data_IF_712316305297
#
_entry.id   IF_712316305297
#
_cell.length_a   1.000
_cell.length_b   1.000
_cell.length_c   1.000
_cell.angle_alpha   90.00
_cell.angle_beta   90.00
_cell.angle_gamma   90.00
#
_symmetry.space_group_name_H-M   'P 1'
#
loop_
_entity.id
_entity.type
_entity.pdbx_description
1 polymer ?
#
# COMPACT_ATOMS: atom_id res chain seq x y z
N UNK A 1 40.04 9.25 31.85
CA UNK A 1 38.91 10.30 30.93
C UNK A 1 38.72 9.28 29.14
N UNK A 2 37.87 9.32 29.25
CA UNK A 2 37.00 8.38 28.17
C UNK A 2 36.76 9.01 26.52
N UNK A 3 37.54 8.43 25.87
CA UNK A 3 37.50 8.89 24.43
C UNK A 3 35.67 8.56 23.87
N UNK A 4 35.47 10.05 23.53
CA UNK A 4 34.19 9.99 22.25
C UNK A 4 34.48 9.20 21.39
N UNK A 5 33.67 8.06 21.03
CA UNK A 5 34.11 7.37 19.45
C UNK A 5 32.79 8.51 18.51
N UNK A 6 33.35 9.19 17.47
CA UNK A 6 33.19 9.15 16.08
C UNK A 6 31.54 8.29 15.99
N UNK A 7 30.08 8.77 15.63
CA UNK A 7 29.26 8.63 14.88
C UNK A 7 29.25 8.65 13.64
N UNK A 8 29.38 7.42 13.06
CA UNK A 8 29.06 7.27 12.04
C UNK A 8 28.75 5.93 11.60
N UNK A 9 27.69 5.58 10.52
CA UNK A 9 27.55 3.90 10.20
C UNK A 9 26.21 2.94 11.16
N UNK A 10 25.51 3.19 11.00
CA UNK A 10 24.43 2.17 10.65
C UNK A 10 23.31 2.47 10.63
N UNK A 11 22.68 2.29 8.91
CA UNK A 11 21.21 1.78 8.67
C UNK A 11 21.43 1.84 7.23
N UNK A 12 22.00 0.74 7.22
CA UNK A 12 22.45 0.46 5.50
C UNK A 12 22.76 -1.22 5.51
N UNK A 13 22.09 -2.26 6.72
CA UNK A 13 22.24 -3.52 6.73
C UNK A 13 21.77 -4.07 7.41
N UNK A 14 20.09 -4.40 6.56
CA UNK A 14 19.40 -5.44 6.61
C UNK A 14 18.36 -5.71 5.72
N UNK A 15 18.74 -5.94 4.67
CA UNK A 15 18.09 -7.09 3.84
C UNK A 15 19.01 -7.49 2.42
N UNK A 16 20.22 -7.96 2.63
CA UNK A 16 21.35 -8.90 1.56
C UNK A 16 21.63 -9.95 2.39
N UNK A 17 20.30 -10.96 2.62
CA UNK A 17 20.99 -12.35 3.26
C UNK A 17 19.34 -13.47 2.69
N UNK A 18 19.59 -13.16 1.21
CA UNK A 18 18.73 -14.35 0.01
C UNK A 18 19.67 -14.24 -1.08
N UNK A 19 21.32 -14.25 -1.31
CA UNK A 19 21.70 -14.48 -2.43
C UNK A 19 22.73 -16.14 -2.25
N UNK A 20 21.93 -16.87 -2.32
CA UNK A 20 22.19 -18.32 -2.91
C UNK A 20 22.73 -18.05 -4.24
N UNK A 21 24.18 -18.62 -4.53
CA UNK A 21 24.86 -19.50 -5.73
C UNK A 21 23.60 -19.17 -6.74
N UNK A 22 24.37 -18.72 -7.88
CA UNK A 22 23.70 -18.94 -9.24
C UNK A 22 22.93 -19.93 -10.15
N UNK A 23 21.24 -19.09 -10.43
CA UNK A 23 21.02 -19.79 -10.68
C UNK A 23 21.01 -18.96 -12.22
N UNK A 24 20.11 -19.31 -13.60
CA UNK A 24 19.91 -18.52 -14.37
C UNK A 24 18.85 -17.50 -14.18
N UNK A 25 18.96 -16.18 -14.81
CA UNK A 25 18.23 -15.45 -14.65
C UNK A 25 16.68 -16.20 -15.61
N UNK A 26 15.76 -16.50 -14.42
CA UNK A 26 14.67 -16.90 -15.15
C UNK A 26 13.98 -15.79 -15.44
N UNK A 27 13.32 -15.68 -16.92
CA UNK A 27 12.52 -14.65 -17.81
C UNK A 27 11.56 -14.27 -16.73
N UNK A 28 11.20 -13.31 -16.82
CA UNK A 28 10.07 -12.58 -15.97
C UNK A 28 9.06 -13.20 -16.77
N UNK A 29 8.16 -14.18 -16.05
CA UNK A 29 6.97 -14.58 -16.17
C UNK A 29 6.24 -13.84 -17.10
N UNK A 30 6.21 -14.27 -18.32
CA UNK A 30 5.11 -13.42 -19.69
C UNK A 30 4.02 -13.32 -19.03
N UNK A 31 2.98 -12.71 -19.16
CA UNK A 31 1.74 -12.14 -18.49
C UNK A 31 0.87 -13.34 -19.05
N UNK A 32 -0.02 -14.11 -18.25
CA UNK A 32 -0.43 -14.85 -18.72
C UNK A 32 -1.72 -14.09 -19.30
N UNK A 33 -2.71 -14.63 -20.78
CA UNK A 33 -4.12 -14.10 -20.92
C UNK A 33 -5.05 -14.07 -19.51
N UNK A 34 -5.73 -12.97 -19.19
CA UNK A 34 -6.24 -12.60 -18.10
C UNK A 34 -7.60 -13.47 -18.42
N UNK A 35 -7.73 -14.44 -17.35
CA UNK A 35 -8.76 -15.16 -17.61
C UNK A 35 -10.23 -15.06 -17.28
N UNK A 36 -11.03 -14.93 -18.13
CA UNK A 36 -12.28 -14.04 -18.43
C UNK A 36 -13.12 -14.10 -16.97
N UNK A 37 -13.35 -13.41 -16.31
CA UNK A 37 -14.24 -12.89 -14.86
C UNK A 37 -13.38 -12.89 -13.53
N UNK A 38 -11.77 -12.94 -13.99
CA UNK A 38 -10.77 -12.98 -13.30
C UNK A 38 -10.58 -11.50 -11.97
N UNK A 39 -10.65 -11.24 -10.97
CA UNK A 39 -10.40 -9.89 -10.64
C UNK A 39 -9.63 -10.33 -8.88
N UNK A 40 -9.02 -9.28 -8.95
CA UNK A 40 -8.13 -9.53 -7.66
C UNK A 40 -7.16 -10.81 -7.54
N UNK A 41 -6.90 -11.44 -6.32
CA UNK A 41 -5.74 -11.93 -6.12
C UNK A 41 -5.47 -13.16 -7.69
N UNK A 42 -6.93 -13.34 -7.93
CA UNK A 42 -7.21 -14.69 -9.01
C UNK A 42 -6.18 -14.42 -10.15
N UNK A 43 -5.67 -13.06 -10.98
CA UNK A 43 -5.06 -12.05 -11.24
C UNK A 43 -3.86 -12.67 -11.47
N UNK A 44 -3.10 -12.93 -10.10
CA UNK A 44 -1.52 -13.41 -9.42
C UNK A 44 -1.33 -15.20 -10.07
N UNK A 45 -0.28 -15.56 -10.21
CA UNK A 45 -0.08 -16.81 -10.24
C UNK A 45 0.42 -16.69 -8.40
N UNK A 46 -0.12 -18.04 -8.14
CA UNK A 46 0.08 -18.44 -6.76
C UNK A 46 1.88 -18.26 -6.72
N UNK A 47 1.78 -17.71 -5.30
CA UNK A 47 3.01 -17.22 -4.41
C UNK A 47 3.79 -15.80 -4.83
N UNK A 48 2.93 -14.64 -5.47
CA UNK A 48 3.11 -14.01 -5.70
C UNK A 48 2.21 -12.80 -4.82
N UNK A 49 1.62 -13.27 -4.07
CA UNK A 49 0.70 -12.83 -2.64
C UNK A 49 1.07 -13.57 -1.71
N UNK A 50 1.41 -12.13 -0.53
CA UNK A 50 1.68 -12.68 0.58
C UNK A 50 0.32 -13.57 1.10
N UNK A 51 0.21 -14.50 1.50
CA UNK A 51 -1.36 -15.04 2.39
C UNK A 51 -0.82 -14.73 4.39
N UNK A 52 -1.93 -14.12 4.29
CA UNK A 52 -1.93 -13.83 6.04
C UNK A 52 -0.85 -12.89 6.45
N UNK A 53 -0.57 -11.82 5.72
CA UNK A 53 0.39 -10.88 5.76
C UNK A 53 0.10 -10.49 7.06
N UNK A 54 0.93 -10.26 8.29
CA UNK A 54 0.65 -9.22 9.70
C UNK A 54 0.03 -7.86 9.50
N UNK A 55 -1.24 -7.63 9.25
CA UNK A 55 -1.46 -6.30 9.29
C UNK A 55 -2.08 -5.90 10.64
N UNK A 56 -1.10 -6.20 11.99
CA UNK A 56 -1.47 -6.08 13.18
C UNK A 56 -1.33 -4.78 14.14
N UNK A 57 -0.07 -3.64 13.05
CA UNK A 57 0.35 -2.77 13.35
C UNK A 57 -1.24 -1.33 13.02
N UNK A 58 -1.54 -1.58 11.75
CA UNK A 58 -2.77 -0.88 11.40
C UNK A 58 -4.19 -1.00 12.17
N UNK A 59 -4.20 -1.93 12.66
CA UNK A 59 -5.68 -2.45 12.83
C UNK A 59 -6.24 -1.60 14.44
N UNK A 60 -4.93 -1.15 15.00
CA UNK A 60 -5.36 -0.08 16.32
C UNK A 60 -6.11 1.20 15.64
N UNK A 61 -5.96 1.55 14.73
CA UNK A 61 -6.19 2.79 13.95
C UNK A 61 -7.09 3.19 12.91
N UNK A 62 -6.98 1.90 11.85
CA UNK A 62 -8.17 1.76 10.92
C UNK A 62 -8.44 0.12 10.77
N UNK A 63 -9.79 -0.05 10.35
CA UNK A 63 -10.45 -1.51 9.74
C UNK A 63 -9.88 -1.29 8.51
N UNK A 64 -8.77 -2.47 8.21
CA UNK A 64 -8.90 -2.95 6.42
C UNK A 64 -10.20 -3.41 5.92
N UNK A 65 -10.47 -3.09 4.77
CA UNK A 65 -11.48 -4.23 4.35
C UNK A 65 -11.06 -5.53 4.04
N UNK A 66 -12.01 -6.35 3.93
CA UNK A 66 -11.95 -8.02 3.37
C UNK A 66 -11.69 -7.90 2.07
N UNK A 67 -12.66 -7.34 1.41
CA UNK A 67 -12.09 -6.84 -0.12
C UNK A 67 -12.42 -5.37 -0.32
N UNK A 68 -10.68 -5.31 -1.17
CA UNK A 68 -10.65 -3.82 -1.08
C UNK A 68 -9.43 -3.48 -1.15
N UNK A 69 -8.96 -1.66 -1.12
CA UNK A 69 -7.71 -1.34 -0.86
C UNK A 69 -7.44 -0.29 0.12
N UNK A 70 -6.04 -0.02 0.24
CA UNK A 70 -5.72 1.02 1.40
C UNK A 70 -4.59 1.64 0.28
N UNK A 71 -4.77 3.35 -0.04
CA UNK A 71 -3.44 3.84 -0.07
C UNK A 71 -3.10 4.84 0.68
N UNK A 72 -1.96 4.66 1.21
CA UNK A 72 -1.89 5.45 2.25
C UNK A 72 -0.43 6.59 1.94
N UNK A 73 -0.35 7.68 1.89
CA UNK A 73 0.63 9.13 2.04
C UNK A 73 1.46 9.30 3.20
N UNK A 74 2.56 9.65 3.52
CA UNK A 74 3.30 9.96 4.53
C UNK A 74 4.19 10.78 3.81
N UNK A 75 5.04 11.39 4.59
CA UNK A 75 5.90 12.16 4.83
C UNK A 75 7.31 11.89 5.27
N UNK A 76 8.63 12.55 5.08
CA UNK A 76 9.63 12.16 6.25
C UNK A 76 9.49 12.79 7.52
N UNK A 77 8.92 14.19 7.17
CA UNK A 77 9.35 15.23 8.02
C UNK A 77 8.51 15.56 8.81
N UNK A 78 6.76 14.56 8.66
CA UNK A 78 5.87 14.29 9.54
C UNK A 78 5.68 12.79 9.98
N UNK A 79 5.13 12.73 11.64
CA UNK A 79 4.62 11.48 12.22
C UNK A 79 3.36 11.15 11.69
N UNK A 80 2.83 12.04 11.27
CA UNK A 80 1.68 11.98 10.22
C UNK A 80 1.16 11.47 8.95
N UNK A 81 0.33 10.32 8.66
CA UNK A 81 -0.28 9.66 7.17
C UNK A 81 -1.05 9.64 7.18
N UNK A 82 -1.45 10.18 5.66
CA UNK A 82 -2.96 10.14 5.31
C UNK A 82 -3.46 8.63 4.70
N UNK A 83 -4.52 7.83 5.13
CA UNK A 83 -4.79 6.16 4.75
C UNK A 83 -6.13 6.76 3.81
N UNK A 84 -6.42 6.04 2.79
CA UNK A 84 -7.73 6.56 2.13
C UNK A 84 -8.02 5.37 1.90
N UNK A 85 -9.51 4.31 2.80
CA UNK A 85 -9.61 3.08 2.52
C UNK A 85 -10.90 3.25 1.88
N UNK A 86 -10.93 2.14 0.24
CA UNK A 86 -12.13 1.71 -0.19
C UNK A 86 -12.38 0.72 0.17
N UNK A 87 -13.56 0.04 0.62
CA UNK A 87 -14.21 -1.39 1.06
C UNK A 87 -14.92 -1.43 -0.32
N UNK A 88 -15.07 -2.28 -0.82
CA UNK A 88 -15.85 -3.05 -1.99
C UNK A 88 -17.20 -3.30 -1.47
N UNK A 89 -16.72 -4.01 -0.34
CA UNK A 89 -18.21 -4.96 0.47
C UNK A 89 -19.63 -3.75 0.69
N UNK A 90 -18.71 -3.21 1.54
CA UNK A 90 -19.35 -1.93 1.75
C UNK A 90 -20.13 -0.47 0.75
N UNK A 91 -18.97 -0.53 -0.40
CA UNK A 91 -19.01 0.53 -1.13
C UNK A 91 -18.74 1.86 -0.76
N UNK A 92 -17.50 1.80 -0.29
CA UNK A 92 -17.54 3.24 1.10
C UNK A 92 -16.32 3.28 0.51
N UNK A 93 -15.78 4.70 1.10
CA UNK A 93 -14.31 5.72 0.63
C UNK A 93 -13.98 6.28 2.38
N UNK A 94 -13.23 6.14 2.63
CA UNK A 94 -12.91 6.56 4.20
C UNK A 94 -11.69 7.54 3.72
N UNK A 95 -10.96 8.04 4.60
CA UNK A 95 -10.87 9.09 4.31
C UNK A 95 -9.97 9.15 6.14
N UNK A 96 -8.74 8.54 6.41
CA UNK A 96 -8.54 8.69 7.50
C UNK A 96 -7.08 9.25 7.68
N UNK A 97 -6.36 10.41 8.76
CA UNK A 97 -5.48 11.16 9.39
C UNK A 97 -4.76 10.32 10.46
N UNK A 98 -4.31 9.70 10.63
CA UNK A 98 -3.17 8.94 11.61
C UNK A 98 -2.01 9.65 11.63
N UNK A 99 -1.52 9.35 13.62
CA UNK A 99 0.07 9.71 13.72
C UNK A 99 0.67 8.75 14.37
N UNK A 100 1.81 8.52 13.90
CA UNK A 100 2.70 7.44 14.40
C UNK A 100 2.99 8.11 15.71
N UNK A 101 3.23 6.49 17.10
CA UNK A 101 3.73 6.98 18.39
C UNK A 101 4.37 5.68 18.56
N UNK A 102 4.61 5.54 20.02
CA UNK A 102 4.74 5.07 20.68
C UNK A 102 3.90 4.41 21.91
N UNK A 103 3.25 2.94 22.07
CA UNK A 103 2.56 2.80 23.00
C UNK A 103 3.56 3.10 24.31
N UNK A 104 2.88 2.75 25.68
CA UNK A 104 2.91 2.54 26.77
C UNK A 104 4.35 1.38 27.20
N UNK A 105 4.12 0.43 26.55
CA UNK A 105 5.20 -0.89 26.47
C UNK A 105 6.31 -0.27 25.46
N UNK A 106 6.18 1.22 24.37
CA UNK A 106 6.97 1.40 23.70
C UNK A 106 7.40 0.73 22.06
N UNK A 107 6.52 -0.18 21.98
CA UNK A 107 6.19 -0.58 20.99
C UNK A 107 5.68 0.28 19.39
N UNK A 108 5.54 0.27 18.50
CA UNK A 108 4.97 1.42 17.52
C UNK A 108 3.73 1.30 17.39
N UNK A 109 2.91 2.52 17.74
CA UNK A 109 1.28 2.02 17.57
C UNK A 109 1.02 3.37 16.68
N UNK A 110 0.14 3.32 15.27
CA UNK A 110 -0.73 3.89 15.08
C UNK A 110 -1.71 4.60 16.02
N UNK A 111 -2.41 5.74 16.38
CA UNK A 111 -3.66 6.47 16.59
C UNK A 111 -4.43 7.16 15.44
N UNK A 112 -5.88 7.10 15.30
CA UNK A 112 -6.34 8.02 14.18
C UNK A 112 -6.47 9.74 15.14
N UNK A 113 -6.18 10.48 14.29
CA UNK A 113 -6.25 11.72 14.53
C UNK A 113 -7.72 12.47 14.00
N UNK A 114 -7.82 12.21 12.62
CA UNK A 114 -9.12 12.57 12.05
C UNK A 114 -9.65 11.42 11.03
N UNK A 115 -10.69 11.93 10.73
CA UNK A 115 -11.59 10.79 9.75
C UNK A 115 -12.40 10.84 9.36
N UNK A 116 -12.82 10.87 7.93
CA UNK A 116 -14.47 11.02 7.27
C UNK A 116 -14.39 9.70 6.95
N UNK A 117 -15.71 9.39 5.88
CA UNK A 117 -16.38 8.64 5.54
C UNK A 117 -17.49 9.03 4.15
N UNK A 118 -17.43 8.15 2.61
CA UNK A 118 -18.22 8.55 2.30
C UNK A 118 -18.82 7.29 1.27
N UNK A 119 -19.93 7.63 0.83
CA UNK A 119 -20.60 6.04 0.04
C UNK A 119 -20.12 6.79 -1.69
N UNK A 120 -19.10 5.45 -1.84
CA UNK A 120 -19.14 5.42 -3.55
C UNK A 120 -20.30 5.05 -4.29
N UNK A 121 -20.60 5.94 -5.38
CA UNK A 121 -21.71 4.97 -6.55
C UNK A 121 -20.88 3.80 -7.16
N UNK A 122 -21.62 2.84 -7.97
CA UNK A 122 -21.40 1.57 -8.40
C UNK A 122 -20.03 2.07 -9.56
N UNK A 123 -20.30 3.38 -10.34
CA UNK A 123 -19.27 3.51 -11.17
C UNK A 123 -17.87 4.08 -11.45
N UNK A 124 -18.17 4.93 -9.81
CA UNK A 124 -16.81 4.85 -9.23
C UNK A 124 -16.30 3.73 -8.62
N UNK A 125 -16.99 2.98 -7.93
CA UNK A 125 -15.92 1.69 -8.08
C UNK A 125 -15.72 0.70 -8.75
N UNK A 126 -16.47 0.37 -9.86
CA UNK A 126 -16.35 -0.41 -10.86
C UNK A 126 -14.96 0.48 -11.58
N UNK A 127 -14.87 1.66 -11.71
CA UNK A 127 -13.78 2.45 -11.90
C UNK A 127 -12.12 1.89 -11.12
N UNK A 128 -12.59 2.16 -9.70
CA UNK A 128 -11.38 1.93 -8.87
C UNK A 128 -11.44 0.43 -8.77
N UNK A 129 -11.72 -0.52 -9.05
CA UNK A 129 -11.91 -1.85 -9.37
C UNK A 129 -10.49 -1.98 -10.90
N UNK A 130 -11.32 -1.60 -11.43
CA UNK A 130 -10.63 -2.02 -12.47
C UNK A 130 -9.25 -1.68 -12.77
N UNK A 131 -9.31 -0.58 -12.40
CA UNK A 131 -7.58 0.03 -12.18
C UNK A 131 -6.45 -0.14 -11.14
N UNK A 132 -7.17 -1.20 -9.95
CA UNK A 132 -6.75 -2.33 -9.18
C UNK A 132 -6.11 -3.67 -9.54
N UNK A 133 -7.34 -4.07 -10.99
CA UNK A 133 -7.16 -5.18 -11.45
C UNK A 133 -5.87 -5.27 -11.92
N UNK A 134 -5.35 -3.99 -12.82
CA UNK A 134 -4.26 -3.58 -13.34
C UNK A 134 -3.14 -3.37 -12.82
N UNK A 135 -3.22 -3.35 -11.38
CA UNK A 135 -1.88 -3.38 -10.67
C UNK A 135 -1.96 -4.73 -10.08
N UNK A 136 -3.21 -5.75 -9.94
CA UNK A 136 -3.17 -7.33 -9.51
C UNK A 136 -2.54 -7.61 -10.33
N UNK A 137 -2.53 -7.64 -11.73
CA UNK A 137 -1.53 -8.30 -12.80
C UNK A 137 -0.72 -7.82 -13.01
N UNK A 138 -0.16 -7.25 -12.50
CA UNK A 138 1.52 -6.71 -12.84
C UNK A 138 2.31 -7.38 -12.11
N UNK A 139 3.08 -8.22 -12.59
CA UNK A 139 4.03 -9.03 -12.37
C UNK A 139 5.09 -8.70 -12.01
N UNK A 140 5.45 -7.13 -12.02
CA UNK A 140 6.57 -6.60 -11.41
C UNK A 140 6.01 -5.66 -10.20
N UNK A 141 7.31 -5.13 -9.44
CA UNK A 141 6.98 -4.05 -8.40
C UNK A 141 6.59 -2.39 -8.90
N UNK A 142 6.13 -2.25 -8.68
CA UNK A 142 5.37 -0.48 -9.11
C UNK A 142 6.53 0.24 -8.44
N UNK A 143 7.28 1.02 -9.70
CA UNK A 143 7.80 2.14 -9.59
C UNK A 143 7.47 3.28 -8.90
N UNK A 144 8.50 4.09 -8.24
CA UNK A 144 7.83 5.89 -7.71
C UNK A 144 7.61 6.52 -9.17
N UNK A 145 7.33 7.49 -9.27
CA UNK A 145 7.31 8.91 -9.74
C UNK A 145 8.45 9.52 -8.46
N UNK A 146 9.34 10.07 -8.70
CA UNK A 146 10.24 11.09 -8.21
C UNK A 146 9.30 12.31 -7.02
N UNK A 147 9.45 12.17 -6.01
CA UNK A 147 8.98 13.38 -5.57
C UNK A 147 9.12 13.56 -4.17
N UNK A 148 9.81 14.31 -3.71
CA UNK A 148 10.57 15.17 -2.72
C UNK A 148 9.46 14.71 -1.36
N UNK A 149 10.61 14.33 -0.31
CA UNK A 149 9.54 14.39 1.03
C UNK A 149 8.59 13.31 1.37
N UNK A 150 8.20 12.53 0.51
CA UNK A 150 6.87 11.90 0.57
C UNK A 150 6.91 10.40 0.11
N UNK A 151 6.59 9.53 0.84
CA UNK A 151 5.96 8.27 0.72
C UNK A 151 4.58 7.86 0.31
N UNK A 152 4.49 6.35 -0.42
CA UNK A 152 3.14 5.93 -0.51
C UNK A 152 3.49 4.65 -0.22
N UNK A 153 2.15 4.17 0.01
CA UNK A 153 1.81 2.49 0.32
C UNK A 153 0.56 2.16 -0.60
N UNK A 154 0.77 0.85 -1.10
CA UNK A 154 -0.79 0.34 -1.53
C UNK A 154 -1.00 -0.84 -1.12
N UNK A 155 -1.81 -0.98 -0.21
CA UNK A 155 -2.70 -2.61 0.02
C UNK A 155 -3.25 -2.81 -1.15
N UNK A 156 -3.62 -3.86 -1.80
CA UNK A 156 -4.76 -4.58 -2.04
C UNK A 156 -4.76 -5.67 -1.42
N UNK A 157 -6.40 -6.04 -1.45
CA UNK A 157 -7.13 -7.13 -0.46
C UNK A 157 -7.96 -7.49 -1.00
N UNK A 158 -7.77 -9.10 -0.84
CA UNK A 158 -8.88 -10.06 -1.14
C UNK A 158 -9.14 -11.01 -0.70
N UNK A 159 -9.97 -11.25 0.50
CA UNK A 159 -10.26 -12.19 1.08
C UNK A 159 -9.05 -12.05 2.19
N UNK A 160 -8.04 -12.97 2.39
CA UNK A 160 -6.86 -13.58 2.64
C UNK A 160 -5.63 -13.40 1.39
N UNK A 161 -5.94 -12.75 0.78
CA UNK A 161 -4.72 -12.27 0.07
C UNK A 161 -4.46 -10.75 -0.15
N UNK A 162 -3.38 -10.47 0.50
CA UNK A 162 -2.42 -8.99 0.12
C UNK A 162 -1.30 -8.71 -1.07
N UNK A 163 -1.41 -8.15 -1.55
CA UNK A 163 -0.29 -7.54 -2.12
C UNK A 163 -0.17 -5.93 -1.87
N UNK A 164 1.28 -6.06 -1.17
CA UNK A 164 1.53 -4.48 -1.02
C UNK A 164 2.38 -3.92 -1.57
N UNK A 165 2.27 -2.81 -2.45
CA UNK A 165 3.85 -2.05 -3.22
C UNK A 165 3.93 -0.40 -2.16
N UNK A 166 4.99 -0.15 -2.23
CA UNK A 166 5.18 1.03 -1.79
C UNK A 166 6.76 1.49 -2.05
N UNK A 167 6.67 2.91 -1.92
CA UNK A 167 8.06 3.60 -2.21
C UNK A 167 8.26 4.83 -1.76
N UNK A 168 9.63 5.40 -2.03
CA UNK A 168 9.72 6.72 -1.75
C UNK A 168 9.17 8.10 -3.18
N UNK A 169 8.49 8.78 -3.07
CA UNK A 169 8.02 9.47 -4.38
C UNK A 169 5.91 9.35 -4.37
N UNK A 170 5.53 9.48 -5.54
CA UNK A 170 4.42 9.54 -5.62
C UNK A 170 4.26 7.81 -6.17
N UNK A 171 2.91 7.01 -6.47
CA UNK A 171 2.90 5.72 -7.42
C UNK A 171 3.40 6.23 -8.41
N UNK A 172 4.06 5.13 -8.88
CA UNK A 172 3.74 5.00 -10.78
C UNK A 172 3.37 4.11 -11.02
N UNK A 173 3.59 3.88 -12.57
CA UNK A 173 2.78 2.58 -13.18
C UNK A 173 1.83 2.70 -13.05
N UNK A 174 1.01 1.50 -13.22
CA UNK A 174 -0.43 1.45 -12.79
C UNK A 174 -0.70 1.93 -11.62
N UNK A 175 -0.09 2.00 -10.91
CA UNK A 175 -0.63 2.05 -8.81
C UNK A 175 -0.50 3.79 -9.33
N UNK A 176 -0.01 4.40 -10.24
CA UNK A 176 -0.09 5.94 -10.47
C UNK A 176 -2.28 6.21 -11.02
N UNK A 177 -2.15 5.69 -12.15
CA UNK A 177 -3.60 5.36 -12.53
C UNK A 177 -4.94 4.88 -11.52
N UNK A 178 -4.57 4.14 -10.75
CA UNK A 178 -5.22 4.03 -9.46
C UNK A 178 -5.43 5.12 -8.36
N UNK A 179 -3.83 5.69 -7.72
CA UNK A 179 -4.09 6.95 -7.46
C UNK A 179 -4.69 8.36 -7.74
N UNK A 180 -4.73 8.43 -8.69
CA UNK A 180 -5.60 9.55 -9.21
C UNK A 180 -6.40 9.57 -9.58
N UNK A 181 -7.26 8.30 -10.05
CA UNK A 181 -8.82 8.16 -9.80
C UNK A 181 -9.38 8.41 -8.19
N UNK A 182 -8.35 7.72 -7.17
CA UNK A 182 -8.84 7.52 -5.56
C UNK A 182 -8.87 9.06 -5.34
N UNK A 183 -7.82 10.41 -5.81
CA UNK A 183 -7.51 11.77 -5.35
C UNK A 183 -9.06 12.36 -6.14
N UNK A 184 -9.30 12.40 -7.26
CA UNK A 184 -10.25 12.72 -7.81
C UNK A 184 -11.91 12.58 -7.02
N UNK A 185 -11.85 11.20 -6.80
CA UNK A 185 -13.09 10.96 -5.74
C UNK A 185 -12.80 11.58 -4.38
N UNK A 186 -11.53 11.46 -3.78
CA UNK A 186 -11.58 12.14 -2.54
C UNK A 186 -11.94 13.75 -2.34
N UNK A 187 -11.73 14.23 -3.28
CA UNK A 187 -11.49 15.71 -3.82
C UNK A 187 -12.50 15.94 -3.87
N UNK A 188 -13.83 15.29 -4.38
CA UNK A 188 -14.88 15.60 -4.59
C UNK A 188 -15.77 15.41 -3.28
N UNK A 189 -15.72 14.90 -2.32
CA UNK A 189 -16.23 14.29 -1.20
C UNK A 189 -15.96 14.90 0.09
N UNK A 190 -14.48 14.92 -0.22
CA UNK A 190 -13.93 15.65 1.02
C UNK A 190 -12.84 17.35 1.23
N UNK A 191 -13.02 18.03 0.36
CA UNK A 191 -12.69 19.37 -0.35
C UNK A 191 -13.58 19.49 0.69
N UNK A 192 -13.28 20.74 1.37
CA UNK A 192 -13.60 21.49 2.43
C UNK A 192 -13.48 23.18 1.79
#
# INVERSE_FOLDING_TARGET
>A
MRLVPVLALAVAALLSACAGSGTPRQSAPVAAPRPPGATGAQLLPPGYVCQDCSMSFIVSAIRPPRHGLMLVRGGFMTPQSMWIVVDYDQQRISRVVTAASRDAAGNFALSPVAGDAAALDSTELAGIRADADDVWAALRTMRSKSATDVTWSLYLLDGGAVRHEFGIGLPGDEAAKLAGRIDTVVERRFAH
#
